data_IF_356416508291
#
_entry.id   IF_356416508291
#
_cell.length_a   1.000
_cell.length_b   1.000
_cell.length_c   1.000
_cell.angle_alpha   90.00
_cell.angle_beta   90.00
_cell.angle_gamma   90.00
#
_symmetry.space_group_name_H-M   'P 1'
#
loop_
_entity.id
_entity.type
_entity.pdbx_description
1 polymer ?
#
# COMPACT_ATOMS: atom_id res chain seq x y z
N UNK A 1 4.40 -18.66 13.44
CA UNK A 1 3.03 -19.39 13.58
C UNK A 1 2.59 -19.48 11.94
N UNK A 2 2.69 -21.11 11.59
CA UNK A 2 1.83 -21.40 10.69
C UNK A 2 0.46 -21.02 10.21
N UNK A 3 0.11 -20.03 9.10
CA UNK A 3 -1.43 -19.74 9.37
C UNK A 3 -1.79 -21.07 8.81
N UNK A 4 -2.34 -21.60 9.90
CA UNK A 4 -4.01 -22.41 9.01
C UNK A 4 -4.43 -22.75 8.11
N UNK A 5 -4.45 -23.45 6.82
CA UNK A 5 -5.20 -22.86 5.59
C UNK A 5 -6.20 -23.02 5.98
N UNK A 6 -6.78 -21.84 5.96
CA UNK A 6 -8.48 -21.52 6.26
C UNK A 6 -9.22 -21.22 4.78
N UNK A 7 -10.27 -22.16 4.60
CA UNK A 7 -11.65 -22.39 3.34
C UNK A 7 -12.44 -21.22 3.31
N UNK A 8 -12.42 -20.26 2.45
CA UNK A 8 -13.00 -19.23 2.37
C UNK A 8 -13.92 -19.46 1.21
N UNK A 9 -15.05 -18.62 1.46
CA UNK A 9 -15.77 -18.18 -0.16
C UNK A 9 -15.83 -16.70 -0.51
N UNK A 10 -15.68 -16.66 -1.50
CA UNK A 10 -15.32 -15.79 -2.56
C UNK A 10 -16.74 -15.26 -3.48
N UNK A 11 -16.95 -13.94 -3.49
CA UNK A 11 -17.92 -12.86 -3.68
C UNK A 11 -17.92 -12.10 -4.38
N UNK A 12 -17.68 -12.23 -5.74
CA UNK A 12 -17.99 -10.58 -6.34
C UNK A 12 -19.04 -9.81 -7.24
N UNK A 13 -19.10 -8.79 -6.75
CA UNK A 13 -20.19 -7.95 -6.70
C UNK A 13 -20.40 -7.07 -7.43
N UNK A 14 -21.13 -6.55 -8.30
CA UNK A 14 -21.25 -5.30 -9.06
C UNK A 14 -21.59 -3.96 -8.50
N UNK A 15 -20.60 -3.13 -8.91
CA UNK A 15 -21.15 -1.76 -8.52
C UNK A 15 -21.76 -0.99 -9.30
N UNK A 16 -21.67 -1.01 -10.54
CA UNK A 16 -22.19 -0.22 -11.39
C UNK A 16 -23.99 0.08 -11.72
N UNK A 17 -24.46 -1.10 -10.84
CA UNK A 17 -26.33 -1.14 -10.85
C UNK A 17 -26.96 0.19 -10.09
N UNK A 18 -26.42 1.13 -9.85
CA UNK A 18 -26.89 1.84 -8.97
C UNK A 18 -27.73 1.30 -7.61
N UNK A 19 -27.94 0.32 -7.35
CA UNK A 19 -28.82 -0.01 -6.26
C UNK A 19 -27.93 0.54 -4.93
N UNK A 20 -29.39 0.00 -4.07
CA UNK A 20 -28.91 0.59 -2.70
C UNK A 20 -27.78 -0.38 -1.75
N UNK A 21 -27.13 -0.09 -1.06
CA UNK A 21 -26.56 -1.03 -0.29
C UNK A 21 -27.03 -2.54 0.30
N UNK A 22 -28.08 -2.37 0.70
CA UNK A 22 -28.97 -3.35 1.14
C UNK A 22 -29.77 -4.04 0.37
N UNK A 23 -30.14 -3.81 -0.99
CA UNK A 23 -30.07 -4.67 -2.45
C UNK A 23 -28.70 -5.64 -2.73
N UNK A 24 -27.68 -4.73 -2.76
CA UNK A 24 -26.53 -5.64 -3.09
C UNK A 24 -26.22 -6.68 -2.12
N UNK A 25 -26.23 -6.50 -0.88
CA UNK A 25 -26.13 -7.42 -0.02
C UNK A 25 -26.98 -8.48 -0.31
N UNK A 26 -28.47 -8.18 -0.09
CA UNK A 26 -29.55 -9.39 -0.64
C UNK A 26 -28.84 -10.13 -1.95
N UNK A 27 -28.18 -10.04 -2.90
CA UNK A 27 -28.03 -10.49 -4.01
C UNK A 27 -26.82 -11.28 -3.80
N UNK A 28 -25.51 -10.50 -2.80
CA UNK A 28 -24.78 -11.68 -2.39
C UNK A 28 -24.91 -12.75 -1.55
N UNK A 29 -25.76 -12.63 -0.49
CA UNK A 29 -26.34 -13.52 -0.20
C UNK A 29 -26.98 -14.60 -0.69
N UNK A 30 -27.80 -14.05 -1.72
CA UNK A 30 -28.08 -15.16 -2.51
C UNK A 30 -27.67 -16.14 -3.45
N UNK A 31 -26.54 -15.60 -3.86
CA UNK A 31 -25.47 -15.89 -4.57
C UNK A 31 -24.48 -17.21 -3.61
N UNK A 32 -24.28 -16.49 -2.47
CA UNK A 32 -23.70 -17.64 -1.51
C UNK A 32 -24.55 -18.48 -1.22
N UNK A 33 -25.75 -18.74 -1.06
CA UNK A 33 -26.42 -19.59 -0.42
C UNK A 33 -26.40 -20.75 -1.75
N UNK A 34 -26.94 -19.96 -2.88
CA UNK A 34 -27.26 -21.04 -3.70
C UNK A 34 -26.06 -21.90 -4.58
N UNK A 35 -24.36 -21.24 -4.48
CA UNK A 35 -23.41 -21.95 -4.33
C UNK A 35 -22.92 -22.93 -3.36
N UNK A 36 -23.82 -22.56 -2.14
CA UNK A 36 -23.35 -23.96 -0.90
C UNK A 36 -24.45 -25.29 -1.64
N UNK A 37 -25.65 -24.31 -1.75
CA UNK A 37 -26.85 -25.30 -1.86
C UNK A 37 -26.93 -26.37 -3.35
N UNK A 38 -26.28 -25.34 -3.95
CA UNK A 38 -26.18 -27.01 -5.03
C UNK A 38 -24.74 -27.33 -5.23
N UNK A 39 -24.12 -27.24 -3.89
CA UNK A 39 -22.87 -28.27 -3.86
C UNK A 39 -22.51 -28.03 -2.83
N UNK A 40 -23.14 -29.28 -2.10
CA UNK A 40 -23.55 -29.70 -0.34
C UNK A 40 -22.91 -30.94 -0.59
N UNK A 41 -22.52 -31.59 -1.77
CA UNK A 41 -21.86 -33.15 -1.57
C UNK A 41 -20.30 -32.37 -2.38
N UNK A 42 -19.89 -31.26 -1.74
CA UNK A 42 -18.25 -31.14 -2.61
C UNK A 42 -17.82 -31.39 -0.76
N UNK A 43 -16.99 -32.12 -0.69
CA UNK A 43 -15.74 -31.92 0.69
C UNK A 43 -15.27 -30.19 1.23
N UNK A 44 -15.17 -29.96 0.06
CA UNK A 44 -14.61 -28.03 0.88
C UNK A 44 -16.05 -27.42 1.39
N UNK A 45 -17.36 -27.74 1.12
CA UNK A 45 -18.02 -27.36 1.17
C UNK A 45 -18.69 -27.53 2.54
N UNK A 46 -19.07 -29.22 2.54
CA UNK A 46 -18.93 -30.28 4.25
C UNK A 46 -17.67 -29.72 5.48
N UNK A 47 -16.73 -29.29 4.80
CA UNK A 47 -15.80 -29.02 5.66
C UNK A 47 -15.97 -27.79 6.02
N UNK A 48 -16.43 -26.49 4.96
CA UNK A 48 -16.91 -25.10 5.65
C UNK A 48 -18.13 -25.13 6.43
N UNK A 49 -18.40 -26.19 6.37
CA UNK A 49 -20.54 -26.38 6.75
C UNK A 49 -20.20 -26.60 8.61
N UNK A 50 -18.94 -27.85 8.73
CA UNK A 50 -18.76 -28.12 10.06
C UNK A 50 -17.92 -26.64 11.12
N UNK A 51 -17.63 -26.27 10.64
CA UNK A 51 -17.24 -24.83 11.28
C UNK A 51 -17.34 -23.64 11.59
N UNK A 52 -19.12 -23.53 11.70
CA UNK A 52 -20.27 -22.46 11.39
C UNK A 52 -19.63 -21.30 12.41
N UNK A 53 -19.34 -21.53 12.44
CA UNK A 53 -18.80 -20.13 13.88
C UNK A 53 -17.86 -19.28 13.14
N UNK A 54 -16.91 -20.31 12.18
CA UNK A 54 -15.25 -19.71 12.08
C UNK A 54 -15.72 -19.43 10.41
N UNK A 55 -16.86 -19.24 9.77
CA UNK A 55 -16.70 -19.01 8.29
C UNK A 55 -16.17 -17.76 8.40
N UNK A 56 -15.58 -18.27 6.95
CA UNK A 56 -15.14 -16.44 5.76
C UNK A 56 -15.88 -16.58 5.15
N UNK A 57 -16.14 -15.14 4.56
CA UNK A 57 -16.32 -14.77 3.33
C UNK A 57 -15.79 -13.64 2.78
N UNK A 58 -15.55 -13.58 1.38
CA UNK A 58 -14.83 -12.38 0.97
C UNK A 58 -15.20 -11.89 0.20
N UNK A 59 -15.80 -10.45 0.20
CA UNK A 59 -16.54 -9.85 -1.10
C UNK A 59 -15.40 -9.03 -1.73
N UNK A 60 -15.73 -8.98 -3.07
CA UNK A 60 -14.68 -8.22 -4.09
C UNK A 60 -15.44 -7.65 -4.65
N UNK A 61 -15.22 -6.24 -5.43
CA UNK A 61 -15.76 -5.26 -5.83
C UNK A 61 -15.75 -6.04 -7.85
N UNK A 62 -16.30 -5.75 -8.32
CA UNK A 62 -16.78 -5.89 -10.06
C UNK A 62 -17.44 -4.29 -10.38
N UNK A 63 -16.56 -4.05 -11.50
CA UNK A 63 -16.69 -3.20 -12.08
C UNK A 63 -18.05 -2.92 -13.25
N UNK A 64 -18.21 -4.03 -13.78
CA UNK A 64 -19.24 -4.04 -15.28
C UNK A 64 -20.03 -5.91 -14.85
N UNK A 65 -20.92 -5.87 -15.98
CA UNK A 65 -21.61 -7.05 -16.53
C UNK A 65 -20.23 -7.93 -17.32
N UNK A 66 -19.77 -6.86 -17.93
CA UNK A 66 -18.92 -7.80 -19.28
C UNK A 66 -17.55 -7.95 -18.17
N UNK A 67 -17.13 -7.42 -17.22
CA UNK A 67 -16.04 -8.07 -16.53
C UNK A 67 -16.21 -9.97 -15.73
N UNK A 68 -17.93 -9.08 -14.83
CA UNK A 68 -18.86 -10.48 -14.14
C UNK A 68 -18.48 -11.69 -15.26
N UNK A 69 -18.89 -11.51 -16.29
CA UNK A 69 -19.10 -12.62 -17.32
C UNK A 69 -17.86 -13.27 -17.77
N UNK A 70 -16.90 -12.51 -17.82
CA UNK A 70 -15.56 -12.58 -18.56
C UNK A 70 -14.79 -13.42 -17.12
N UNK A 71 -14.77 -13.37 -15.95
CA UNK A 71 -14.38 -13.63 -14.76
C UNK A 71 -15.39 -15.57 -14.45
N UNK A 72 -16.59 -15.32 -14.65
CA UNK A 72 -17.49 -16.04 -14.55
C UNK A 72 -16.50 -17.34 -15.66
N UNK A 73 -16.82 -16.80 -17.10
CA UNK A 73 -16.04 -17.65 -18.09
C UNK A 73 -14.58 -17.91 -18.01
N UNK A 74 -13.62 -17.34 -17.31
CA UNK A 74 -12.35 -17.85 -17.29
C UNK A 74 -12.72 -18.97 -15.52
N UNK A 75 -13.55 -18.93 -14.93
CA UNK A 75 -13.90 -19.79 -13.96
C UNK A 75 -14.02 -21.18 -14.02
N UNK A 76 -14.83 -21.04 -15.47
CA UNK A 76 -15.01 -22.18 -15.90
C UNK A 76 -14.24 -23.06 -16.69
N UNK A 77 -13.10 -22.35 -17.56
CA UNK A 77 -12.04 -22.90 -18.03
C UNK A 77 -10.85 -23.75 -16.54
N UNK A 78 -11.01 -22.66 -16.05
CA UNK A 78 -9.96 -23.09 -14.62
C UNK A 78 -10.87 -24.45 -14.05
N UNK A 79 -12.03 -24.58 -14.27
CA UNK A 79 -12.87 -25.94 -13.83
C UNK A 79 -13.39 -25.15 -11.83
N UNK A 80 -13.23 -23.96 -12.02
CA UNK A 80 -13.58 -23.19 -10.27
C UNK A 80 -15.54 -23.58 -10.18
N UNK A 81 -15.59 -24.53 -9.36
CA UNK A 81 -17.03 -24.76 -9.06
C UNK A 81 -17.66 -23.11 -8.84
N UNK A 82 -18.76 -22.21 -9.26
CA UNK A 82 -19.03 -21.06 -8.74
C UNK A 82 -20.46 -20.77 -9.50
N UNK A 83 -21.10 -20.08 -8.38
CA UNK A 83 -23.04 -19.67 -8.89
C UNK A 83 -22.95 -18.21 -9.62
N UNK A 84 -23.11 -17.94 -11.02
CA UNK A 84 -23.65 -17.03 -11.78
C UNK A 84 -25.18 -16.54 -11.29
N UNK A 85 -25.04 -15.39 -10.49
CA UNK A 85 -26.16 -14.87 -9.70
C UNK A 85 -26.81 -14.20 -11.00
N UNK A 86 -28.17 -14.14 -11.19
CA UNK A 86 -29.17 -13.65 -12.24
C UNK A 86 -30.56 -13.16 -11.10
N UNK A 87 -30.21 -11.95 -11.03
CA UNK A 87 -31.32 -11.17 -10.43
C UNK A 87 -33.11 -11.19 -11.38
N UNK A 88 -34.18 -11.70 -11.23
CA UNK A 88 -35.34 -11.82 -11.58
C UNK A 88 -36.51 -10.62 -11.02
N UNK A 89 -37.45 -10.18 -11.72
CA UNK A 89 -37.40 -10.70 -13.13
C UNK A 89 -36.86 -10.35 -14.79
N UNK A 90 -35.78 -9.16 -14.24
CA UNK A 90 -35.09 -8.42 -15.34
C UNK A 90 -33.83 -9.11 -15.85
N UNK A 91 -33.56 -9.86 -15.41
CA UNK A 91 -32.64 -10.93 -15.81
C UNK A 91 -31.23 -10.37 -16.14
N UNK A 92 -30.98 -9.90 -14.62
CA UNK A 92 -29.73 -9.05 -15.06
C UNK A 92 -28.33 -9.71 -13.99
N UNK A 93 -27.32 -10.00 -14.66
CA UNK A 93 -26.43 -10.61 -13.29
C UNK A 93 -25.76 -9.66 -12.78
N UNK A 94 -26.09 -9.96 -11.56
CA UNK A 94 -25.73 -9.32 -10.73
C UNK A 94 -24.25 -9.59 -9.48
N UNK A 95 -23.77 -10.75 -9.55
CA UNK A 95 -22.73 -11.39 -8.64
C UNK A 95 -22.25 -12.76 -8.72
N UNK A 96 -21.05 -12.92 -8.54
CA UNK A 96 -20.72 -14.54 -8.62
C UNK A 96 -20.53 -15.04 -7.19
N UNK A 97 -20.16 -16.13 -7.09
CA UNK A 97 -20.28 -16.73 -5.73
C UNK A 97 -19.50 -18.18 -5.96
N UNK A 98 -17.99 -18.19 -5.27
CA UNK A 98 -17.80 -19.38 -5.72
C UNK A 98 -18.15 -20.44 -4.31
N UNK A 99 -17.76 -21.55 -4.76
CA UNK A 99 -17.49 -22.83 -3.86
C UNK A 99 -16.31 -22.49 -2.50
N UNK A 100 -16.34 -23.08 -1.90
CA UNK A 100 -15.05 -23.13 -0.97
C UNK A 100 -14.00 -23.20 -1.42
N UNK A 101 -13.27 -22.13 -1.21
CA UNK A 101 -11.80 -22.18 -2.00
C UNK A 101 -10.64 -22.20 -0.33
N UNK A 102 -8.92 -22.99 -0.83
CA UNK A 102 -8.32 -22.81 -0.12
C UNK A 102 -7.84 -21.26 -0.30
N UNK A 103 -7.12 -20.57 0.91
CA UNK A 103 -6.42 -19.24 1.20
C UNK A 103 -5.59 -19.14 -0.12
N UNK A 104 -4.95 -19.83 0.30
CA UNK A 104 -3.38 -20.19 -0.54
C UNK A 104 -3.83 -20.09 -2.09
N UNK A 105 -4.77 -21.11 -3.00
CA UNK A 105 -5.02 -20.76 -3.90
C UNK A 105 -5.85 -19.29 -4.64
N UNK A 106 -6.34 -18.42 -3.66
CA UNK A 106 -6.80 -17.27 -3.98
C UNK A 106 -6.23 -16.12 -4.15
N UNK A 107 -5.02 -16.32 -3.29
CA UNK A 107 -3.44 -15.26 -3.10
C UNK A 107 -2.92 -15.20 -5.08
N UNK A 108 -2.99 -15.95 -5.33
CA UNK A 108 -3.23 -15.84 -7.00
C UNK A 108 -3.58 -15.09 -7.57
N UNK A 109 -4.90 -15.65 -7.59
CA UNK A 109 -6.29 -14.92 -8.54
C UNK A 109 -6.18 -13.57 -7.79
N UNK A 110 -6.02 -13.39 -6.65
CA UNK A 110 -6.01 -11.64 -6.28
C UNK A 110 -5.43 -10.79 -6.67
N UNK A 111 -4.01 -11.41 -7.29
CA UNK A 111 -2.88 -10.47 -8.08
C UNK A 111 -2.79 -10.51 -9.42
N UNK A 112 -3.63 -11.30 -9.78
CA UNK A 112 -4.29 -11.59 -11.15
C UNK A 112 -5.06 -10.66 -11.92
N UNK A 113 -5.99 -10.09 -10.96
CA UNK A 113 -7.09 -9.47 -12.19
C UNK A 113 -6.82 -7.98 -12.50
N UNK A 114 -5.39 -7.38 -11.90
CA UNK A 114 -4.90 -6.22 -11.74
C UNK A 114 -3.74 -6.20 -13.19
N UNK A 115 -3.47 -7.11 -13.37
CA UNK A 115 -2.42 -7.44 -14.38
C UNK A 115 -3.00 -7.72 -16.22
N UNK A 116 -2.65 -7.05 -17.36
CA UNK A 116 -3.13 -7.24 -18.71
C UNK A 116 -3.71 -8.29 -19.26
N UNK A 117 -4.74 -8.38 -19.50
CA UNK A 117 -4.81 -9.80 -20.28
C UNK A 117 -4.15 -10.63 -21.34
N UNK A 118 -3.37 -10.20 -21.42
CA UNK A 118 -2.21 -10.86 -22.41
C UNK A 118 -0.86 -11.38 -21.22
N UNK A 119 -0.63 -11.56 -19.60
CA UNK A 119 -0.44 -12.46 -18.91
C UNK A 119 -0.84 -13.76 -18.66
N UNK A 120 -2.70 -13.59 -17.92
CA UNK A 120 -2.73 -14.46 -17.74
C UNK A 120 -2.99 -15.58 -18.55
N UNK A 121 -3.05 -15.69 -19.71
CA UNK A 121 -3.60 -16.80 -20.47
C UNK A 121 -1.74 -17.64 -21.01
N UNK A 122 -0.65 -17.11 -20.32
CA UNK A 122 0.43 -18.21 -19.96
C UNK A 122 0.75 -18.79 -19.34
N UNK A 123 0.28 -18.14 -17.98
CA UNK A 123 0.29 -18.92 -16.55
C UNK A 123 -0.61 -19.90 -16.44
N UNK A 124 -1.76 -19.99 -17.02
CA UNK A 124 -2.79 -20.82 -16.79
C UNK A 124 -2.71 -22.13 -17.51
N UNK A 125 -1.81 -21.88 -18.87
CA UNK A 125 -1.85 -23.12 -19.49
C UNK A 125 -0.38 -23.90 -19.17
N UNK A 126 0.45 -23.40 -18.23
CA UNK A 126 1.54 -23.88 -17.75
C UNK A 126 1.99 -24.54 -16.44
N UNK A 127 0.70 -24.09 -15.39
CA UNK A 127 0.69 -24.56 -14.07
C UNK A 127 -0.75 -25.71 -14.57
N UNK A 128 -0.11 -26.94 -14.73
CA UNK A 128 -0.51 -27.85 -14.91
C UNK A 128 -0.68 -27.90 -13.25
N UNK A 129 -2.36 -27.39 -12.85
CA UNK A 129 -2.74 -27.42 -11.25
C UNK A 129 -3.18 -29.07 -11.35
N UNK A 130 -2.65 -29.71 -11.40
CA UNK A 130 -3.32 -31.29 -10.54
C UNK A 130 -3.59 -30.26 -9.33
N UNK A 131 -5.02 -30.55 -8.95
CA UNK A 131 -5.67 -30.69 -8.11
C UNK A 131 -5.66 -31.99 -7.46
N UNK A 132 -4.86 -32.08 -6.71
CA UNK A 132 -4.76 -33.29 -5.60
C UNK A 132 -6.25 -33.93 -5.17
N UNK A 133 -6.87 -34.96 -5.57
CA UNK A 133 -8.04 -35.43 -4.99
C UNK A 133 -7.67 -36.50 -5.04
N UNK A 134 -7.73 -37.42 -4.16
CA UNK A 134 -7.68 -39.02 -4.17
C UNK A 134 -6.79 -39.81 -3.42
N UNK A 135 -6.62 -40.59 -2.59
CA UNK A 135 -5.53 -41.08 -1.96
C UNK A 135 -5.27 -42.49 -2.96
N UNK A 136 -4.04 -42.16 -4.05
CA UNK A 136 -3.98 -43.62 -5.14
C UNK A 136 -2.39 -42.62 -5.60
N UNK A 137 -1.62 -43.17 -5.04
CA UNK A 137 -0.15 -42.92 -5.70
C UNK A 137 -0.20 -44.01 -6.06
N UNK A 138 0.15 -44.78 -7.18
CA UNK A 138 0.97 -45.48 -8.32
C UNK A 138 0.51 -45.27 -9.83
N UNK A 139 2.36 -45.62 -9.96
CA UNK A 139 2.16 -45.75 -11.22
C UNK A 139 2.01 -44.43 -12.58
N UNK A 140 2.78 -43.68 -12.67
CA UNK A 140 2.95 -43.52 -14.51
C UNK A 140 4.44 -42.58 -14.36
N UNK A 141 5.16 -43.67 -14.19
CA UNK A 141 6.71 -43.29 -14.64
C UNK A 141 6.48 -43.99 -16.02
N UNK A 142 6.69 -42.99 -16.80
CA UNK A 142 6.50 -43.32 -18.48
C UNK A 142 6.71 -42.14 -19.34
N UNK A 143 7.71 -42.02 -20.04
CA UNK A 143 7.99 -41.11 -21.23
C UNK A 143 7.54 -39.66 -21.03
N UNK A 144 8.18 -38.54 -20.89
CA UNK A 144 8.27 -37.31 -21.02
C UNK A 144 10.03 -37.22 -22.15
N UNK A 145 9.77 -37.74 -22.86
CA UNK A 145 10.72 -36.84 -24.29
C UNK A 145 11.34 -35.94 -24.23
N UNK A 146 12.93 -35.42 -23.79
CA UNK A 146 13.82 -34.48 -23.85
C UNK A 146 13.34 -33.44 -24.77
N UNK A 147 13.40 -33.92 -25.85
CA UNK A 147 12.97 -33.23 -27.31
C UNK A 147 12.29 -32.29 -27.91
N UNK A 148 10.91 -32.41 -26.79
CA UNK A 148 10.25 -31.46 -27.14
C UNK A 148 10.01 -29.74 -26.59
N UNK A 149 10.64 -29.83 -25.66
CA UNK A 149 10.96 -28.42 -25.01
C UNK A 149 11.74 -27.23 -25.82
N UNK A 150 12.72 -27.82 -27.09
CA UNK A 150 13.33 -26.52 -28.10
C UNK A 150 12.78 -26.11 -28.89
N UNK A 151 11.59 -27.15 -29.44
CA UNK A 151 10.77 -27.10 -30.68
C UNK A 151 9.94 -25.65 -30.24
N UNK A 152 9.64 -25.01 -29.83
CA UNK A 152 8.39 -24.07 -29.34
C UNK A 152 9.14 -22.79 -29.42
N UNK A 153 10.38 -22.70 -29.15
CA UNK A 153 11.53 -21.24 -29.22
C UNK A 153 11.40 -21.00 -30.51
N UNK A 154 11.35 -21.71 -31.91
CA UNK A 154 11.91 -21.19 -32.97
C UNK A 154 11.20 -21.10 -33.70
N UNK A 155 9.38 -21.40 -33.18
CA UNK A 155 8.03 -20.67 -34.46
C UNK A 155 7.93 -19.66 -33.79
N UNK A 156 8.22 -18.48 -33.21
CA UNK A 156 7.48 -17.50 -32.68
C UNK A 156 8.93 -16.34 -32.81
N UNK A 157 9.60 -16.45 -33.26
CA UNK A 157 10.91 -15.56 -33.57
C UNK A 157 10.41 -15.21 -35.12
N UNK A 158 10.20 -16.02 -36.27
CA UNK A 158 9.17 -15.51 -37.42
C UNK A 158 8.34 -14.43 -37.34
N UNK A 159 7.79 -14.80 -36.20
CA UNK A 159 6.81 -13.62 -35.82
C UNK A 159 7.06 -11.92 -35.68
N UNK A 160 8.66 -12.19 -35.60
CA UNK A 160 8.73 -10.89 -34.58
C UNK A 160 9.23 -9.61 -35.47
N UNK A 161 9.59 -9.95 -36.27
CA UNK A 161 9.47 -8.46 -37.38
C UNK A 161 8.39 -8.01 -38.10
N UNK A 162 7.48 -8.23 -38.02
CA UNK A 162 5.90 -7.61 -38.49
C UNK A 162 5.07 -7.11 -37.47
N UNK A 163 5.78 -6.91 -35.95
CA UNK A 163 5.22 -5.92 -34.80
C UNK A 163 5.90 -4.67 -34.69
N UNK A 164 6.99 -4.14 -36.03
CA UNK A 164 7.56 -2.99 -36.09
C UNK A 164 6.88 -1.67 -36.48
N UNK A 165 5.39 -1.92 -37.17
CA UNK A 165 4.60 -1.13 -37.68
C UNK A 165 3.81 -0.22 -37.07
N UNK A 166 4.18 -0.48 -34.88
CA UNK A 166 2.74 0.67 -34.48
C UNK A 166 2.83 0.35 -33.05
N UNK A 167 4.04 0.15 -32.42
CA UNK A 167 4.55 0.14 -31.13
C UNK A 167 5.54 1.34 -30.94
N UNK A 168 5.22 2.20 -29.92
CA UNK A 168 5.79 3.06 -29.62
C UNK A 168 7.16 1.98 -28.51
N UNK A 169 8.73 2.92 -29.38
CA UNK A 169 9.88 1.74 -28.80
C UNK A 169 9.85 2.07 -27.58
N UNK A 170 8.83 2.60 -26.20
CA UNK A 170 8.83 2.09 -25.07
C UNK A 170 7.63 1.29 -24.51
N UNK A 171 7.39 0.96 -25.52
CA UNK A 171 6.31 -0.58 -25.39
C UNK A 171 7.10 -1.35 -25.88
N UNK A 172 7.48 -1.13 -26.67
CA UNK A 172 9.21 -2.55 -26.95
C UNK A 172 10.15 -3.23 -26.30
N UNK A 173 10.58 -2.02 -25.38
CA UNK A 173 11.21 -1.81 -24.18
C UNK A 173 10.50 -3.04 -23.04
N UNK A 174 9.36 -2.44 -22.29
CA UNK A 174 8.51 -2.96 -21.65
C UNK A 174 8.17 -4.72 -21.91
N UNK A 175 8.19 -4.79 -23.36
CA UNK A 175 7.65 -6.12 -23.67
C UNK A 175 9.22 -6.95 -23.74
N UNK A 176 10.23 -6.80 -23.85
CA UNK A 176 11.69 -7.50 -24.15
C UNK A 176 11.98 -7.51 -22.68
N UNK A 177 12.07 -6.71 -21.65
CA UNK A 177 12.35 -6.86 -20.02
C UNK A 177 11.58 -7.57 -19.59
N UNK A 178 10.40 -7.94 -19.47
CA UNK A 178 9.08 -8.65 -19.30
C UNK A 178 9.78 -10.11 -19.73
N UNK A 179 10.27 -10.19 -20.86
CA UNK A 179 10.24 -11.48 -21.39
C UNK A 179 11.62 -12.19 -20.79
N UNK A 180 12.76 -11.63 -20.76
CA UNK A 180 13.58 -11.54 -19.67
C UNK A 180 13.70 -12.00 -18.40
N UNK A 181 13.03 -11.15 -17.92
CA UNK A 181 12.85 -11.80 -16.20
C UNK A 181 12.18 -13.09 -16.37
N UNK A 182 11.05 -12.99 -17.09
CA UNK A 182 10.20 -14.58 -17.36
C UNK A 182 11.66 -15.84 -17.66
N UNK A 183 12.70 -16.05 -18.24
CA UNK A 183 13.67 -16.91 -18.41
C UNK A 183 14.89 -16.63 -17.32
N UNK A 184 14.93 -15.33 -17.00
CA UNK A 184 15.86 -15.51 -15.52
C UNK A 184 15.18 -16.16 -14.26
N UNK A 185 13.93 -16.14 -14.05
CA UNK A 185 13.07 -16.83 -13.11
C UNK A 185 13.11 -18.11 -13.61
N UNK A 186 12.48 -18.77 -15.01
CA UNK A 186 12.57 -20.01 -15.43
C UNK A 186 14.21 -20.93 -14.84
N UNK A 187 14.79 -20.27 -15.22
CA UNK A 187 16.29 -21.19 -14.64
C UNK A 187 16.71 -21.36 -13.29
N UNK A 188 16.52 -20.33 -12.96
CA UNK A 188 16.56 -20.05 -11.38
C UNK A 188 15.70 -21.15 -10.58
N UNK A 189 14.38 -21.50 -11.11
CA UNK A 189 13.34 -22.76 -10.45
C UNK A 189 14.19 -23.62 -11.11
N UNK A 190 14.51 -23.82 -12.42
CA UNK A 190 14.77 -24.89 -12.76
C UNK A 190 16.16 -25.51 -11.71
N UNK A 191 17.10 -24.58 -11.40
CA UNK A 191 18.17 -24.81 -10.65
C UNK A 191 17.77 -25.43 -9.22
N UNK A 192 16.89 -25.15 -8.59
CA UNK A 192 16.01 -25.21 -7.42
C UNK A 192 15.69 -26.28 -7.32
N UNK A 193 14.61 -26.58 -8.28
CA UNK A 193 13.81 -27.86 -9.04
C UNK A 193 14.64 -29.37 -8.85
N UNK A 194 16.12 -28.94 -9.30
CA UNK A 194 16.75 -29.65 -9.61
C UNK A 194 17.99 -30.33 -8.70
N UNK A 195 17.76 -29.19 -7.45
CA UNK A 195 18.61 -29.65 -6.50
C UNK A 195 18.09 -30.40 -4.96
N UNK A 196 16.26 -30.89 -5.37
CA UNK A 196 15.54 -31.55 -4.42
C UNK A 196 15.72 -30.96 -3.02
N UNK A 197 15.99 -29.75 -2.33
CA UNK A 197 15.53 -29.61 -0.78
C UNK A 197 14.03 -29.00 -1.01
N UNK A 198 13.74 -29.55 0.45
CA UNK A 198 12.64 -29.05 0.46
C UNK A 198 12.20 -27.72 0.89
N UNK A 199 11.70 -26.60 0.29
CA UNK A 199 11.63 -25.31 -0.10
C UNK A 199 10.17 -24.51 0.58
N UNK A 200 9.87 -23.88 1.46
CA UNK A 200 8.94 -23.47 1.74
C UNK A 200 8.04 -22.46 1.11
N UNK A 201 6.80 -22.61 0.34
CA UNK A 201 6.32 -21.82 -1.04
C UNK A 201 6.50 -20.81 -0.24
N UNK A 202 6.34 -19.71 1.00
CA UNK A 202 6.42 -18.69 1.22
C UNK A 202 7.68 -18.22 1.27
N UNK A 203 8.78 -19.07 1.29
CA UNK A 203 9.65 -18.27 0.83
C UNK A 203 10.33 -18.14 -0.56
N UNK A 204 9.97 -19.29 -1.14
CA UNK A 204 10.06 -18.78 -2.72
C UNK A 204 8.97 -17.11 -3.03
N UNK A 205 7.49 -17.31 -2.12
CA UNK A 205 7.67 -15.94 -2.97
C UNK A 205 7.86 -14.92 -2.23
N UNK A 206 8.23 -14.82 -1.03
CA UNK A 206 9.18 -13.60 -0.34
C UNK A 206 10.67 -13.39 -1.13
N UNK A 207 11.06 -14.46 -2.04
CA UNK A 207 12.14 -14.09 -2.74
C UNK A 207 12.09 -13.74 -3.97
N UNK A 208 10.97 -14.42 -4.89
CA UNK A 208 9.80 -13.89 -5.84
C UNK A 208 9.75 -12.66 -5.93
N UNK A 209 8.75 -12.08 -4.96
CA UNK A 209 8.27 -10.59 -4.91
C UNK A 209 9.78 -9.89 -4.60
N UNK A 210 10.94 -9.86 -4.08
CA UNK A 210 12.25 -9.21 -3.66
C UNK A 210 12.66 -9.03 -4.93
N UNK A 211 12.88 -10.24 -5.77
CA UNK A 211 13.72 -10.19 -7.21
C UNK A 211 12.83 -9.43 -8.12
N UNK A 212 11.62 -9.17 -8.26
CA UNK A 212 10.62 -8.39 -9.08
C UNK A 212 10.41 -7.30 -8.18
N UNK A 213 10.32 -6.67 -7.15
CA UNK A 213 10.40 -5.39 -6.99
C UNK A 213 11.77 -4.98 -7.50
N UNK A 214 13.00 -5.29 -7.41
CA UNK A 214 14.25 -5.08 -7.81
C UNK A 214 14.50 -5.07 -8.81
N UNK A 215 13.99 -5.66 -9.67
CA UNK A 215 14.06 -5.99 -11.10
C UNK A 215 13.34 -4.56 -11.58
N UNK A 216 11.84 -4.16 -11.24
CA UNK A 216 10.86 -3.60 -11.63
C UNK A 216 12.20 -1.72 -11.67
N UNK A 217 12.54 -2.15 -9.99
CA UNK A 217 13.46 -0.33 -9.73
C UNK A 217 14.34 -0.64 -10.69
N UNK A 218 15.17 -1.39 -11.17
CA UNK A 218 16.05 -1.31 -12.16
C UNK A 218 15.65 -0.60 -13.41
N UNK A 219 14.34 -1.70 -13.77
CA UNK A 219 13.88 -1.24 -15.05
C UNK A 219 13.48 0.10 -15.05
N UNK A 220 13.09 0.62 -13.88
CA UNK A 220 12.46 2.19 -13.58
C UNK A 220 13.60 3.24 -13.50
N UNK A 221 14.84 2.84 -13.04
CA UNK A 221 15.52 3.67 -13.16
C UNK A 221 16.75 3.39 -14.76
N UNK A 222 16.41 2.70 -15.35
CA UNK A 222 16.84 2.19 -16.95
C UNK A 222 15.84 3.40 -17.98
N UNK A 223 14.88 3.12 -17.38
CA UNK A 223 13.63 3.66 -18.70
C UNK A 223 13.74 5.59 -17.82
N UNK A 224 14.25 5.62 -17.07
CA UNK A 224 14.21 7.45 -16.32
C UNK A 224 15.32 7.94 -17.22
N UNK A 225 16.58 7.23 -17.31
CA UNK A 225 17.70 7.69 -17.57
C UNK A 225 16.90 8.16 -19.28
N UNK A 226 16.51 7.69 -20.33
CA UNK A 226 16.12 7.63 -21.17
C UNK A 226 14.65 8.69 -21.43
N UNK A 227 13.60 8.23 -21.18
CA UNK A 227 12.43 8.97 -20.43
C UNK A 227 12.34 9.38 -19.04
N UNK A 228 12.67 10.69 -18.69
CA UNK A 228 12.59 10.97 -16.91
C UNK A 228 10.87 11.32 -17.12
N UNK A 229 10.06 10.99 -15.82
CA UNK A 229 8.96 10.74 -15.62
C UNK A 229 9.02 13.06 -15.69
N UNK A 230 7.68 12.85 -16.04
CA UNK A 230 7.49 14.51 -15.71
C UNK A 230 7.60 14.69 -14.10
N UNK A 231 8.47 15.02 -13.86
CA UNK A 231 8.93 15.64 -12.41
C UNK A 231 8.72 16.72 -11.79
N UNK A 232 7.34 17.33 -12.47
CA UNK A 232 6.23 18.17 -11.63
C UNK A 232 6.60 18.43 -10.60
N UNK A 233 6.77 19.71 -9.58
CA UNK A 233 6.54 19.36 -8.34
C UNK A 233 5.58 19.56 -7.32
N UNK A 234 5.58 18.23 -6.47
CA UNK A 234 3.77 18.39 -6.03
C UNK A 234 3.52 19.22 -5.29
N UNK A 235 4.41 20.03 -5.28
CA UNK A 235 3.60 21.60 -4.43
C UNK A 235 3.66 22.68 -5.62
N UNK A 236 3.04 24.00 -5.57
CA UNK A 236 2.79 25.05 -6.80
C UNK A 236 4.13 25.90 -6.38
N UNK A 237 4.96 27.15 -7.11
CA UNK A 237 5.91 27.99 -6.53
C UNK A 237 5.63 28.69 -5.25
N UNK A 238 6.51 29.29 -4.10
CA UNK A 238 5.87 30.00 -3.41
C UNK A 238 5.31 31.48 -4.20
N UNK A 239 5.58 31.86 -5.03
CA UNK A 239 5.25 33.11 -5.90
C UNK A 239 3.91 33.04 -6.34
N UNK A 240 3.63 31.91 -6.33
CA UNK A 240 2.17 31.23 -6.99
C UNK A 240 1.26 32.06 -5.72
N UNK A 241 1.68 31.25 -4.36
CA UNK A 241 1.03 31.06 -3.54
C UNK A 241 1.32 32.08 -2.51
N UNK A 242 1.81 33.47 -3.25
CA UNK A 242 2.56 34.61 -2.43
C UNK A 242 3.10 34.50 -0.94
N UNK A 243 3.84 33.64 -1.18
CA UNK A 243 4.89 32.75 0.43
C UNK A 243 6.01 33.66 0.12
N UNK A 244 6.95 33.87 1.06
CA UNK A 244 8.31 34.32 1.34
C UNK A 244 9.12 33.02 0.74
N UNK A 245 10.06 33.08 0.27
CA UNK A 245 10.82 32.04 -0.63
C UNK A 245 11.69 31.17 0.49
N UNK A 246 12.14 31.96 1.39
CA UNK A 246 13.17 30.90 2.64
C UNK A 246 11.62 30.40 3.67
N UNK A 247 10.39 30.67 3.47
CA UNK A 247 9.41 29.89 4.17
C UNK A 247 9.85 28.39 4.33
N UNK A 248 9.89 27.21 5.68
CA UNK A 248 10.34 26.25 5.94
C UNK A 248 8.81 25.46 5.46
N UNK A 249 9.33 24.08 5.09
CA UNK A 249 7.83 23.44 4.74
C UNK A 249 7.72 22.62 5.99
N UNK A 250 6.82 22.50 6.56
CA UNK A 250 6.19 21.25 7.57
C UNK A 250 5.25 20.37 6.51
N UNK A 251 6.12 19.08 7.09
CA UNK A 251 4.54 17.66 6.07
C UNK A 251 5.01 17.16 7.42
N UNK A 252 3.52 17.05 7.25
CA UNK A 252 2.66 15.93 8.66
C UNK A 252 1.99 14.67 8.33
N UNK A 253 2.42 13.58 8.62
CA UNK A 253 0.87 12.28 8.73
C UNK A 253 -0.16 12.56 8.57
N UNK A 254 -0.80 11.98 8.91
CA UNK A 254 -2.35 12.75 9.18
C UNK A 254 -2.76 11.22 10.06
N UNK A 255 -3.14 10.02 9.58
CA UNK A 255 -3.24 8.72 10.77
C UNK A 255 -1.90 8.20 11.88
N UNK A 256 -2.56 8.50 13.05
CA UNK A 256 -1.64 7.90 13.99
C UNK A 256 -0.54 9.14 14.67
N UNK A 257 -0.94 10.34 14.22
CA UNK A 257 -0.08 11.71 13.95
C UNK A 257 -1.29 12.75 14.71
N UNK A 258 -1.88 13.65 14.19
CA UNK A 258 -3.07 14.21 13.70
C UNK A 258 -4.16 13.51 14.37
N UNK A 259 -5.03 12.52 14.32
CA UNK A 259 -5.93 11.81 14.16
C UNK A 259 -5.65 10.46 14.32
N UNK A 260 -6.74 9.58 14.94
CA UNK A 260 -6.75 8.17 14.93
C UNK A 260 -8.26 7.52 14.30
N UNK A 261 -8.34 6.86 13.49
CA UNK A 261 -9.91 6.28 13.63
C UNK A 261 -10.01 5.21 14.04
N UNK A 262 -10.95 5.39 14.97
CA UNK A 262 -11.09 4.21 16.00
C UNK A 262 -13.01 3.60 15.82
N UNK A 263 -13.08 2.68 16.29
CA UNK A 263 -14.35 1.98 15.68
C UNK A 263 -14.99 1.97 17.20
N UNK A 264 -15.99 2.50 17.81
CA UNK A 264 -16.79 2.25 19.32
C UNK A 264 -17.73 1.42 18.93
N UNK A 265 -18.81 0.48 19.74
CA UNK A 265 -19.40 -0.52 19.10
C UNK A 265 -21.10 0.21 19.24
N UNK A 266 -21.03 1.68 20.08
CA UNK A 266 -22.06 2.46 20.31
C UNK A 266 -22.56 3.46 18.98
N UNK A 267 -21.01 3.93 18.82
CA UNK A 267 -20.86 4.99 17.89
C UNK A 267 -20.56 4.92 16.32
N UNK A 268 -20.35 3.18 15.90
CA UNK A 268 -19.32 2.96 14.81
C UNK A 268 -18.28 3.81 14.51
N UNK A 269 -17.76 3.98 13.58
CA UNK A 269 -16.49 4.37 12.93
C UNK A 269 -16.29 5.71 13.46
N UNK A 270 -15.02 6.41 13.59
CA UNK A 270 -15.11 7.69 14.24
C UNK A 270 -13.35 8.33 14.30
N UNK A 271 -13.45 9.36 14.28
CA UNK A 271 -11.97 10.01 13.79
C UNK A 271 -11.83 10.82 15.60
N UNK A 272 -11.10 10.08 16.17
CA UNK A 272 -10.33 11.04 17.49
C UNK A 272 -8.96 12.12 17.05
N UNK A 273 -9.77 13.58 17.23
CA UNK A 273 -8.23 14.43 17.54
C UNK A 273 -7.65 14.51 18.30
N UNK A 274 -6.29 14.18 18.26
CA UNK A 274 -5.17 14.12 19.46
C UNK A 274 -5.11 15.32 19.89
N UNK A 275 -4.95 15.28 21.20
CA UNK A 275 -5.12 16.62 21.92
C UNK A 275 -3.35 17.36 21.53
N UNK A 276 -3.74 18.64 21.55
CA UNK A 276 -2.59 19.57 21.65
C UNK A 276 -2.84 19.94 19.85
N UNK A 277 -3.66 19.48 19.21
CA UNK A 277 -3.82 20.13 17.56
C UNK A 277 -4.38 21.46 17.29
N UNK A 278 -5.31 21.45 17.94
CA UNK A 278 -5.84 23.32 16.82
C UNK A 278 -4.30 24.17 17.91
N UNK A 279 -3.70 24.19 18.98
CA UNK A 279 -2.55 24.50 19.72
C UNK A 279 -1.52 24.73 18.33
N UNK A 280 -1.10 23.57 17.79
CA UNK A 280 0.15 23.30 17.24
C UNK A 280 -0.31 23.91 16.34
N UNK A 281 -1.60 23.82 15.28
CA UNK A 281 -1.41 24.30 13.93
C UNK A 281 -1.60 25.85 14.38
N UNK A 282 -2.27 26.37 15.35
CA UNK A 282 -2.22 27.99 15.01
C UNK A 282 -0.80 28.69 15.75
N UNK A 283 0.20 27.65 16.34
CA UNK A 283 0.88 28.84 16.45
C UNK A 283 2.13 28.62 15.14
N UNK A 284 2.08 26.90 14.76
CA UNK A 284 3.17 26.91 13.47
C UNK A 284 2.41 27.46 12.15
N UNK A 285 1.22 27.80 11.83
CA UNK A 285 0.98 28.32 10.70
C UNK A 285 1.32 29.81 10.40
N UNK A 286 2.19 30.37 11.46
CA UNK A 286 2.85 31.47 11.32
C UNK A 286 4.43 31.29 10.78
N UNK A 287 4.67 30.19 10.77
CA UNK A 287 6.56 29.62 10.65
C UNK A 287 6.58 29.01 9.61
N UNK A 288 5.71 28.06 9.19
CA UNK A 288 5.80 27.10 8.33
C UNK A 288 4.61 26.82 6.78
N UNK A 289 4.92 26.91 5.88
CA UNK A 289 4.15 25.65 4.74
C UNK A 289 3.43 24.85 5.78
N UNK A 290 2.22 24.45 5.61
CA UNK A 290 2.40 23.21 6.27
C UNK A 290 1.14 22.55 4.89
N UNK A 291 1.69 21.03 4.86
CA UNK A 291 1.23 19.93 4.19
C UNK A 291 0.86 18.67 5.11
N UNK A 292 -0.78 18.47 4.70
CA UNK A 292 -0.64 17.03 5.13
C UNK A 292 -0.40 16.10 3.79
N UNK A 293 0.35 15.12 4.32
CA UNK A 293 0.86 13.68 3.36
C UNK A 293 -0.12 12.49 3.86
N UNK A 294 -1.02 11.74 3.56
CA UNK A 294 -1.82 11.10 4.03
C UNK A 294 -1.72 9.78 3.01
N UNK A 295 -1.48 8.47 3.77
CA UNK A 295 -1.54 7.46 3.03
C UNK A 295 -3.21 6.94 3.67
N UNK A 296 -4.33 7.30 4.11
CA UNK A 296 -5.45 7.09 3.89
C UNK A 296 -5.91 7.81 2.74
N UNK A 297 -7.37 6.87 2.04
CA UNK A 297 -7.64 7.47 1.37
C UNK A 297 -8.96 8.25 0.64
N UNK A 298 -9.21 8.81 -0.11
CA UNK A 298 -10.15 9.75 -0.16
C UNK A 298 -11.68 9.65 0.12
N UNK A 299 -12.74 9.76 1.20
CA UNK A 299 -12.57 10.86 1.42
C UNK A 299 -11.89 11.38 2.76
N UNK A 300 -11.33 10.55 3.47
CA UNK A 300 -10.86 10.90 4.97
C UNK A 300 -10.43 12.15 5.42
N UNK A 301 -9.18 12.36 4.73
CA UNK A 301 -8.08 13.70 4.46
C UNK A 301 -9.03 14.58 4.62
N UNK A 302 -10.32 15.00 3.74
CA UNK A 302 -10.61 16.00 3.38
C UNK A 302 -11.84 16.57 4.00
N UNK A 303 -12.40 15.79 4.41
CA UNK A 303 -13.63 15.61 5.83
C UNK A 303 -12.49 16.03 7.00
N UNK A 304 -11.64 15.51 7.79
CA UNK A 304 -11.31 15.85 8.97
C UNK A 304 -10.61 17.03 9.17
N UNK A 305 -9.74 17.70 7.37
CA UNK A 305 -9.27 19.13 7.59
C UNK A 305 -10.70 20.22 7.55
N UNK A 306 -11.64 20.00 6.91
CA UNK A 306 -12.70 20.82 6.81
C UNK A 306 -13.54 21.19 8.14
N UNK A 307 -13.72 19.55 8.48
CA UNK A 307 -14.09 19.65 9.75
C UNK A 307 -13.28 20.27 11.49
N UNK A 308 -12.38 20.06 11.16
CA UNK A 308 -11.52 21.02 12.02
C UNK A 308 -10.90 22.50 11.71
N UNK A 309 -11.32 22.89 10.33
CA UNK A 309 -10.62 24.13 10.21
C UNK A 309 -9.26 23.89 10.31
N UNK A 310 -8.38 23.18 10.12
CA UNK A 310 -7.27 22.86 9.92
C UNK A 310 -6.48 24.47 8.89
N UNK A 311 -5.29 25.41 9.66
CA UNK A 311 -4.57 26.12 8.73
C UNK A 311 -3.74 25.90 7.73
N UNK A 312 -4.18 24.57 6.83
CA UNK A 312 -3.00 23.81 5.77
C UNK A 312 -2.94 24.48 4.27
N UNK A 313 -2.07 23.72 3.47
CA UNK A 313 -1.70 24.91 2.16
C UNK A 313 -2.12 23.37 0.99
N UNK A 314 -2.36 22.39 1.78
CA UNK A 314 -2.34 21.44 0.24
C UNK A 314 -2.22 20.03 1.10
N UNK A 315 -2.76 19.06 0.96
CA UNK A 315 -3.02 17.48 0.79
C UNK A 315 -2.32 16.34 -0.33
N UNK A 316 -1.72 15.55 0.10
CA UNK A 316 -0.76 14.84 -0.68
C UNK A 316 -1.61 13.58 -0.18
N UNK A 317 -2.24 13.10 -1.20
CA UNK A 317 -2.45 11.59 -1.08
C UNK A 317 -1.63 10.51 -1.54
N UNK A 318 -2.04 9.19 -1.45
CA UNK A 318 -1.35 8.34 -1.88
C UNK A 318 -0.67 8.10 -3.16
N UNK A 319 -1.05 8.34 -3.85
CA UNK A 319 -0.72 8.72 -5.17
C UNK A 319 0.43 9.18 -5.10
N UNK A 320 1.01 10.32 -4.88
CA UNK A 320 2.21 10.66 -4.80
C UNK A 320 3.36 10.36 -4.01
N UNK A 321 3.13 9.21 -3.26
CA UNK A 321 4.37 7.93 -2.96
C UNK A 321 5.16 7.76 -3.74
N UNK A 322 6.41 7.98 -3.45
CA UNK A 322 7.38 6.69 -4.34
C UNK A 322 7.26 5.44 -3.60
N UNK A 323 8.01 4.76 -4.53
CA UNK A 323 8.26 3.61 -4.24
C UNK A 323 9.53 2.97 -4.13
N UNK A 324 10.66 2.36 -3.30
CA UNK A 324 11.92 2.30 -3.26
C UNK A 324 11.95 0.48 -2.96
N UNK A 325 12.28 -0.82 -3.08
CA UNK A 325 12.51 -1.77 -2.70
C UNK A 325 11.58 -2.33 -2.10
N UNK A 326 10.55 -2.13 -2.64
CA UNK A 326 8.32 -2.71 -2.79
C UNK A 326 7.90 -1.97 -1.71
N UNK A 327 8.28 -0.95 -1.08
CA UNK A 327 7.72 -0.30 -0.11
C UNK A 327 7.70 1.27 -0.34
N UNK A 328 6.43 1.94 -0.13
CA UNK A 328 6.17 3.54 -0.42
C UNK A 328 6.72 4.21 0.52
N UNK A 329 6.96 5.08 0.20
CA UNK A 329 7.89 6.09 1.38
C UNK A 329 7.33 7.91 0.38
N UNK A 330 7.12 8.55 1.42
CA UNK A 330 6.90 10.13 1.47
C UNK A 330 8.61 10.82 0.74
N UNK A 331 8.24 10.97 -0.72
CA UNK A 331 9.90 11.52 -1.11
C UNK A 331 9.77 12.82 -0.91
N UNK A 332 10.59 13.70 -0.48
CA UNK A 332 10.47 14.87 0.23
C UNK A 332 11.39 16.07 -1.29
N UNK A 333 12.20 15.19 -1.83
CA UNK A 333 12.53 15.84 -2.81
C UNK A 333 11.48 16.24 -3.92
N UNK A 334 10.30 15.60 -4.08
CA UNK A 334 9.70 15.98 -5.22
C UNK A 334 8.59 17.18 -4.79
N UNK A 335 8.74 17.76 -3.50
CA UNK A 335 8.17 18.58 -2.95
C UNK A 335 8.37 20.14 -3.88
N UNK A 336 9.57 19.84 -4.47
CA UNK A 336 9.98 21.19 -4.72
C UNK A 336 10.33 22.37 -4.27
N UNK A 337 10.98 21.59 -3.31
CA UNK A 337 10.96 22.71 -1.86
C UNK A 337 12.65 22.55 -1.56
N UNK A 338 13.66 23.32 -0.97
CA UNK A 338 14.59 23.19 -0.56
C UNK A 338 14.72 22.53 0.90
N UNK A 339 15.55 21.19 0.64
CA UNK A 339 15.47 20.14 1.81
C UNK A 339 16.17 20.61 3.28
N UNK A 340 16.93 21.66 3.18
CA UNK A 340 17.59 22.40 3.83
C UNK A 340 16.57 22.63 4.57
N UNK A 341 15.12 23.10 4.46
CA UNK A 341 14.14 23.95 4.74
C UNK A 341 12.97 22.80 5.25
N UNK A 342 12.99 21.95 4.78
CA UNK A 342 11.67 20.94 4.97
C UNK A 342 11.87 19.81 6.27
N UNK A 343 11.01 19.67 7.07
CA UNK A 343 11.02 18.84 7.93
C UNK A 343 9.58 17.68 7.90
N UNK A 344 9.79 16.39 7.84
CA UNK A 344 8.58 15.50 7.68
C UNK A 344 8.25 15.83 9.31
N UNK A 345 7.29 15.42 9.81
CA UNK A 345 6.68 15.04 11.01
C UNK A 345 5.85 13.40 10.97
N UNK A 346 6.17 12.23 11.03
CA UNK A 346 5.58 11.31 11.14
C UNK A 346 5.54 10.40 12.11
N UNK A 347 4.71 9.29 11.76
CA UNK A 347 5.09 8.18 12.76
C UNK A 347 6.48 7.38 12.49
N UNK A 348 6.61 6.23 13.12
CA UNK A 348 7.60 5.60 13.30
C UNK A 348 7.36 4.30 11.16
N UNK A 349 7.41 5.51 10.30
CA UNK A 349 7.41 4.85 8.93
C UNK A 349 8.37 4.58 8.40
N UNK A 350 8.52 3.77 6.74
CA UNK A 350 9.22 4.01 5.98
C UNK A 350 10.15 5.00 5.60
N UNK A 351 9.25 6.16 5.63
CA UNK A 351 9.50 7.45 4.95
C UNK A 351 10.72 8.13 6.09
N UNK A 352 10.40 8.25 7.42
CA UNK A 352 11.28 8.42 8.19
C UNK A 352 12.85 7.89 8.54
N UNK A 353 12.69 6.70 7.87
CA UNK A 353 13.95 6.34 8.06
C UNK A 353 14.80 6.11 6.80
N UNK A 354 14.14 5.97 5.98
CA UNK A 354 14.72 6.82 4.56
C UNK A 354 15.62 8.00 4.54
N UNK A 355 14.73 9.46 5.22
CA UNK A 355 15.10 10.25 5.51
C UNK A 355 15.41 11.17 6.98
N UNK A 356 16.37 10.14 7.54
CA UNK A 356 15.86 10.62 8.37
C UNK A 356 16.49 12.31 9.46
N UNK A 357 17.35 12.73 8.80
CA UNK A 357 17.80 14.13 8.94
C UNK A 357 16.42 14.87 9.36
N UNK A 358 15.53 14.87 7.58
CA UNK A 358 14.70 15.85 7.89
C UNK A 358 13.08 15.08 8.70
N UNK A 359 13.37 14.05 8.74
CA UNK A 359 12.21 13.34 10.27
C UNK A 359 11.85 13.38 11.78
N UNK A 360 11.25 14.01 11.83
CA UNK A 360 11.36 13.93 13.40
C UNK A 360 9.75 13.08 13.82
N UNK A 361 10.48 11.72 14.64
CA UNK A 361 9.49 10.47 14.79
C UNK A 361 8.91 11.09 15.72
N UNK A 362 7.43 10.96 15.56
CA UNK A 362 6.43 10.83 17.01
C UNK A 362 5.94 9.39 17.77
N UNK A 363 5.46 8.92 18.58
CA UNK A 363 4.93 7.55 19.30
C UNK A 363 3.17 8.24 18.57
N UNK A 364 3.18 6.90 17.87
CA UNK A 364 1.39 6.80 17.27
C UNK A 364 0.70 6.89 17.79
N UNK A 365 -0.34 7.52 17.56
CA UNK A 365 -1.76 8.03 18.58
C UNK A 365 -2.41 7.26 18.15
N UNK A 366 -3.02 6.55 19.75
CA UNK A 366 -4.32 5.69 19.45
C UNK A 366 -5.47 5.97 20.23
N UNK A 367 -5.22 7.37 20.27
CA UNK A 367 -6.80 7.82 20.84
C UNK A 367 -6.93 8.35 22.63
N UNK A 368 -5.32 8.64 22.99
CA UNK A 368 -5.27 8.61 24.29
C UNK A 368 -5.92 10.04 24.81
N UNK A 369 -6.37 10.37 25.34
CA UNK A 369 -6.61 11.75 26.08
C UNK A 369 -5.85 12.80 26.60
N UNK A 370 -4.95 12.00 27.22
CA UNK A 370 -3.53 12.72 27.89
C UNK A 370 -2.28 12.40 27.36
N UNK A 371 -2.62 12.28 25.97
CA UNK A 371 -1.37 12.74 24.98
C UNK A 371 -0.92 13.85 25.01
N UNK A 372 0.56 14.09 24.76
CA UNK A 372 0.69 15.20 25.13
C UNK A 372 1.96 15.78 24.14
N UNK A 373 1.96 14.72 23.04
CA UNK A 373 3.37 14.99 22.02
C UNK A 373 3.69 15.88 20.79
N UNK A 374 2.35 16.61 20.65
CA UNK A 374 2.30 17.47 20.27
C UNK A 374 2.93 18.88 20.31
N UNK A 375 2.03 18.98 21.72
CA UNK A 375 2.91 20.01 22.61
C UNK A 375 3.92 19.99 22.74
N UNK A 376 4.90 18.72 23.27
CA UNK A 376 6.26 18.74 23.15
C UNK A 376 7.12 19.02 21.94
N UNK A 377 6.84 19.05 21.06
CA UNK A 377 7.55 19.26 19.77
C UNK A 377 7.14 20.37 19.16
N UNK A 378 6.08 21.41 19.42
CA UNK A 378 5.57 22.47 18.73
C UNK A 378 6.91 23.55 18.86
N UNK A 379 7.45 23.52 19.97
CA UNK A 379 8.26 25.02 20.79
C UNK A 379 10.11 24.05 20.04
N UNK A 380 9.54 23.52 19.76
CA UNK A 380 11.16 22.72 19.32
C UNK A 380 11.20 23.26 17.68
N UNK A 381 9.82 23.15 17.21
CA UNK A 381 9.61 23.26 15.69
C UNK A 381 9.52 25.10 15.45
N UNK A 382 8.99 25.50 16.41
CA UNK A 382 8.92 26.81 16.35
C UNK A 382 10.38 27.59 16.14
N UNK A 383 11.58 26.68 17.01
CA UNK A 383 12.43 27.24 17.54
C UNK A 383 13.42 27.05 16.08
N UNK A 384 13.45 26.09 15.42
CA UNK A 384 13.63 25.45 14.20
C UNK A 384 13.23 26.24 12.61
N UNK A 385 12.30 26.91 13.06
CA UNK A 385 11.58 27.94 11.60
C UNK A 385 12.63 28.69 11.57
N UNK A 386 13.15 29.82 13.08
CA UNK A 386 13.63 30.66 12.87
C UNK A 386 15.34 30.50 12.91
N UNK A 387 15.70 29.16 12.45
CA UNK A 387 17.04 29.59 12.33
C UNK A 387 17.64 29.99 10.65
N UNK A 388 18.36 30.86 10.27
CA UNK A 388 18.63 31.18 8.81
C UNK A 388 19.59 29.93 8.03
N UNK A 389 19.73 29.25 8.90
CA UNK A 389 20.76 27.76 8.05
C UNK A 389 19.99 26.59 7.80
N UNK A 390 20.87 25.53 7.50
CA UNK A 390 20.58 24.41 7.70
C UNK A 390 19.46 23.80 8.70
N UNK A 391 18.20 23.39 8.75
CA UNK A 391 17.33 22.98 10.13
C UNK A 391 17.45 21.54 10.53
N UNK A 392 18.43 20.29 9.76
CA UNK A 392 18.98 19.37 10.26
C UNK A 392 19.94 19.20 10.81
N UNK A 393 21.26 20.43 10.83
CA UNK A 393 22.22 21.07 11.19
C UNK A 393 21.67 21.04 13.12
N UNK A 394 20.47 21.94 12.94
CA UNK A 394 20.03 22.42 13.96
C UNK A 394 19.08 21.08 15.17
N UNK A 395 18.04 19.96 14.31
CA UNK A 395 17.65 19.23 14.76
C UNK A 395 18.76 18.16 15.41
N UNK A 396 19.97 17.83 14.53
CA UNK A 396 21.02 17.08 15.16
C UNK A 396 21.29 17.03 16.46
N UNK A 397 21.51 18.62 17.22
CA UNK A 397 21.97 18.49 18.30
C UNK A 397 20.98 18.05 19.46
N UNK A 398 19.78 17.99 18.99
CA UNK A 398 18.50 17.16 19.57
C UNK A 398 18.40 15.49 20.19
N UNK A 399 19.24 14.93 18.71
CA UNK A 399 19.31 13.36 18.04
C UNK A 399 20.03 13.04 18.88
N UNK A 400 20.24 12.89 20.31
CA UNK A 400 20.66 12.14 21.13
C UNK A 400 19.93 11.32 22.38
N UNK A 401 20.13 9.94 22.45
CA UNK A 401 19.56 8.76 23.18
C UNK A 401 18.50 8.54 22.71
N UNK A 402 17.77 7.50 23.59
CA UNK A 402 16.65 6.67 22.92
C UNK A 402 15.40 7.57 23.91
N UNK A 403 15.27 8.47 23.98
CA UNK A 403 14.47 9.45 24.38
C UNK A 403 13.69 10.39 23.44
N UNK A 404 12.67 11.14 23.46
CA UNK A 404 11.96 11.91 22.37
C UNK A 404 12.94 13.70 22.27
N UNK A 405 12.87 13.89 20.44
CA UNK A 405 13.70 14.89 20.42
C UNK A 405 13.01 16.25 21.56
N UNK A 406 11.36 16.41 21.18
CA UNK A 406 11.09 17.59 22.03
C UNK A 406 11.15 17.33 23.33
N UNK A 407 10.97 16.52 23.91
CA UNK A 407 11.87 16.36 25.54
C UNK A 407 12.53 17.18 25.84
N UNK A 408 14.12 16.25 24.83
CA UNK A 408 15.24 17.11 25.25
C UNK A 408 15.30 18.34 24.91
N UNK A 409 14.78 18.91 23.76
CA UNK A 409 14.45 20.19 23.42
C UNK A 409 14.11 21.39 24.55
N UNK A 410 13.11 20.51 25.41
CA UNK A 410 12.19 21.27 26.72
C UNK A 410 13.24 21.60 27.85
N UNK A 411 13.99 20.25 28.19
CA UNK A 411 14.92 19.93 29.01
C UNK A 411 16.11 21.25 28.78
N UNK A 412 16.48 21.30 27.41
CA UNK A 412 17.35 22.36 26.88
C UNK A 412 16.93 24.24 27.69
N UNK A 413 16.09 23.93 27.11
CA UNK A 413 14.74 25.15 27.11
C UNK A 413 14.72 25.21 28.60
N UNK A 414 14.77 25.04 29.28
CA UNK A 414 14.18 25.02 30.77
C UNK A 414 15.51 24.98 31.51
N UNK A 415 16.95 24.43 31.44
CA UNK A 415 18.30 24.72 31.76
C UNK A 415 18.40 26.04 31.14
N UNK A 416 18.72 26.34 29.99
CA UNK A 416 18.37 27.71 29.58
C UNK A 416 18.03 28.73 30.46
N UNK A 417 16.72 28.67 30.82
CA UNK A 417 15.70 30.00 31.48
C UNK A 417 15.99 29.86 32.83
N UNK A 418 16.73 28.99 33.58
CA UNK A 418 17.38 28.94 34.58
C UNK A 418 18.57 29.86 34.62
N UNK A 419 19.31 29.26 33.80
CA UNK A 419 21.02 29.90 33.95
C UNK A 419 20.46 31.36 33.57
N UNK A 420 19.40 31.64 32.60
CA UNK A 420 19.41 33.63 32.31
C UNK A 420 18.77 34.05 33.52
N UNK A 421 17.78 33.55 34.77
CA UNK A 421 16.88 33.85 35.59
C UNK A 421 17.98 34.07 36.60
N UNK A 422 19.07 33.03 36.45
CA UNK A 422 20.02 33.14 37.77
C UNK A 422 21.19 34.03 37.50
N UNK A 423 21.74 34.88 36.09
CA UNK A 423 22.21 35.80 35.83
C UNK A 423 21.91 37.19 35.99
N UNK A 424 20.01 37.38 36.11
CA UNK A 424 19.12 38.38 36.01
C UNK A 424 19.42 38.56 37.49
N UNK A 425 19.59 37.14 38.34
CA UNK A 425 19.49 37.66 39.87
C UNK A 425 21.09 37.95 40.54
N UNK A 426 21.62 37.35 39.71
CA UNK A 426 23.09 37.97 40.34
C UNK A 426 23.68 39.32 39.75
N UNK A 427 23.05 40.21 38.93
CA UNK A 427 23.39 40.96 37.93
C UNK A 427 22.29 42.43 38.73
N UNK A 428 21.59 41.88 39.44
CA UNK A 428 20.41 43.28 40.21
C UNK A 428 21.35 42.75 41.78
N UNK A 429 22.09 41.57 41.68
CA UNK A 429 22.76 41.77 43.07
C UNK A 429 24.15 42.64 43.11
N UNK A 430 24.84 42.95 42.45
CA UNK A 430 26.11 43.38 42.01
C UNK A 430 25.76 44.90 41.23
N UNK A 431 24.08 45.67 41.49
CA UNK A 431 23.86 46.99 41.17
C UNK A 431 22.88 47.58 42.44
N UNK A 432 23.08 46.40 43.51
CA UNK A 432 22.85 47.56 44.80
C UNK A 432 24.31 47.10 45.75
#
# INVERSE_FOLDING_TARGET
>A
MDQKEQIIQYILVRSDLGWSTGSIIAQACHASSAAIFENLEEDSVKEYLKEINQMRKVVLNCPDEKTLRNVSSDLKATKVIHKLWVELPEGIPTCIATIMLLNAIVKCFKRHTFISPYYSTFLVKNLDVRLHYSPFYYNFQGKLNRDKCFILLNKNSRNFHNLNQGVSKLNFYRIISKNLLGMVVTIYFGYFVAKKKPICLSDICNKFERFNDWSFDLLQNQINRFVPPDDEPLLPDFEQLGYPMNLPTLVLGLRGLICEITHSKKNGWGIVKRPGVDKFFNVLKNYYEIVIWSDESFPIPHEVLEKWNLPIIGILNKNHFSKTNGKLFKNLSRLGRNLNRVILVDNESYSSKIQYDNSIVLPIFKGDPYDNELDSITDLLKAAALQPGDIREYLKRFRCNNTNIGDQFNEYRKTVSKKSELRRKFGKFFLK
#
